data_IF_993095244649
#
_entry.id   IF_993095244649
#
_cell.length_a   1.000
_cell.length_b   1.000
_cell.length_c   1.000
_cell.angle_alpha   90.00
_cell.angle_beta   90.00
_cell.angle_gamma   90.00
#
_symmetry.space_group_name_H-M   'P 1'
#
loop_
_entity.id
_entity.type
_entity.pdbx_description
1 polymer ?
#
# COMPACT_ATOMS: atom_id res chain seq x y z
N UNK A 1 -0.54 36.85 28.57
CA UNK A 1 -0.57 35.44 28.64
C UNK A 1 -0.34 35.48 27.07
N UNK A 2 0.21 34.80 26.54
CA UNK A 2 0.63 34.38 24.94
C UNK A 2 0.49 32.88 24.84
N UNK A 3 -0.61 32.76 24.73
CA UNK A 3 -0.61 31.19 24.25
C UNK A 3 -0.30 30.61 23.15
N UNK A 4 1.32 30.13 22.46
CA UNK A 4 2.13 29.65 21.73
C UNK A 4 1.11 27.94 21.48
N UNK A 5 0.10 28.28 20.92
CA UNK A 5 -0.61 26.96 20.50
C UNK A 5 0.71 26.18 19.55
N UNK A 6 1.77 25.08 19.72
CA UNK A 6 2.44 24.51 18.88
C UNK A 6 1.45 23.17 18.45
N UNK A 7 1.15 23.58 16.62
CA UNK A 7 0.74 22.62 16.36
C UNK A 7 1.87 21.38 15.65
N UNK A 8 2.30 20.88 16.87
CA UNK A 8 3.03 19.14 16.23
C UNK A 8 2.43 18.86 14.66
N UNK A 9 3.03 18.47 13.69
CA UNK A 9 2.56 17.72 12.60
C UNK A 9 2.65 16.55 13.36
N UNK A 10 1.07 15.93 13.53
CA UNK A 10 0.95 14.55 13.87
C UNK A 10 1.41 13.63 12.57
N UNK A 11 2.42 13.74 12.44
CA UNK A 11 2.61 12.76 11.29
C UNK A 11 2.68 10.85 11.86
N UNK A 12 1.62 10.91 11.62
CA UNK A 12 0.78 9.23 11.61
C UNK A 12 1.96 8.56 11.18
N UNK A 13 2.97 7.81 11.96
CA UNK A 13 3.88 6.61 11.69
C UNK A 13 3.04 5.90 11.02
N UNK A 14 3.04 5.79 9.48
CA UNK A 14 2.58 4.86 8.59
C UNK A 14 3.04 3.87 9.19
N UNK A 15 2.36 2.59 9.79
CA UNK A 15 3.29 1.51 9.90
C UNK A 15 4.07 1.01 8.78
N UNK A 16 5.28 1.09 9.08
CA UNK A 16 6.49 0.91 8.19
C UNK A 16 6.03 -0.38 7.08
N UNK A 17 5.18 -0.65 6.21
CA UNK A 17 5.04 -1.69 5.60
C UNK A 17 5.84 -2.10 4.41
N UNK A 18 6.22 -2.65 4.14
CA UNK A 18 7.10 -3.43 2.92
C UNK A 18 6.35 -3.63 1.98
N UNK A 19 6.44 -2.81 0.61
CA UNK A 19 5.80 -3.07 -0.09
C UNK A 19 6.72 -4.02 -1.39
N UNK A 20 6.02 -4.83 -1.86
CA UNK A 20 6.64 -5.79 -3.08
C UNK A 20 4.97 -5.88 -3.83
N UNK A 21 5.75 -6.66 -5.35
CA UNK A 21 4.97 -6.44 -6.06
C UNK A 21 3.80 -7.97 -6.08
N UNK A 22 3.34 -8.52 -6.29
CA UNK A 22 2.36 -9.48 -6.38
C UNK A 22 3.24 -10.64 -7.32
N UNK A 23 3.73 -12.23 -7.03
CA UNK A 23 4.12 -12.77 -7.55
C UNK A 23 3.15 -14.33 -8.20
N UNK A 24 2.03 -13.83 -7.50
CA UNK A 24 1.10 -14.84 -8.20
C UNK A 24 -0.17 -14.00 -8.80
N UNK A 25 -0.14 -12.99 -8.79
CA UNK A 25 -1.29 -12.32 -9.76
C UNK A 25 -0.21 -11.76 -11.10
N UNK A 26 -0.99 -12.25 -12.61
CA UNK A 26 -0.67 -11.37 -13.46
C UNK A 26 -1.35 -11.21 -14.37
N UNK A 27 -0.93 -10.06 -15.24
CA UNK A 27 -2.00 -9.53 -16.02
C UNK A 27 -2.53 -8.41 -15.51
N UNK A 28 -3.51 -7.53 -15.84
CA UNK A 28 -3.79 -6.21 -15.89
C UNK A 28 -4.38 -6.13 -14.45
N UNK A 29 -4.18 -5.21 -13.17
CA UNK A 29 -4.65 -5.27 -12.19
C UNK A 29 -5.73 -4.30 -11.92
N UNK A 30 -7.14 -4.52 -12.20
CA UNK A 30 -8.48 -3.83 -12.09
C UNK A 30 -9.20 -3.34 -11.14
N UNK A 31 -9.03 -4.64 -10.33
CA UNK A 31 -9.62 -4.91 -8.95
C UNK A 31 -8.67 -4.75 -7.84
N UNK A 32 -9.00 -3.77 -7.02
CA UNK A 32 -8.11 -3.90 -5.59
C UNK A 32 -8.30 -4.56 -4.60
N UNK A 33 -9.47 -4.94 -4.13
CA UNK A 33 -9.97 -6.42 -3.54
C UNK A 33 -9.34 -7.19 -3.76
N UNK A 34 -9.76 -7.28 -5.01
CA UNK A 34 -8.92 -8.92 -5.95
C UNK A 34 -7.54 -9.34 -5.60
N UNK A 35 -6.97 -8.09 -5.76
CA UNK A 35 -5.29 -8.18 -5.24
C UNK A 35 -5.39 -8.06 -3.94
N UNK A 36 -5.69 -7.20 -2.96
CA UNK A 36 -5.53 -7.69 -1.59
C UNK A 36 -6.20 -9.15 -1.04
N UNK A 37 -6.80 -9.46 -1.50
CA UNK A 37 -7.75 -10.97 -0.94
C UNK A 37 -6.57 -12.17 -1.36
N UNK A 38 -6.26 -11.78 -2.88
CA UNK A 38 -5.48 -12.47 -3.18
C UNK A 38 -3.69 -12.58 -2.20
N UNK A 39 -3.54 -11.42 -2.61
CA UNK A 39 -2.18 -11.47 -1.71
C UNK A 39 -2.18 -11.64 -0.30
N UNK A 40 -3.17 -11.49 0.80
CA UNK A 40 -3.42 -12.01 1.86
C UNK A 40 -3.38 -13.63 1.84
N UNK A 41 -4.00 -14.29 1.12
CA UNK A 41 -4.59 -15.52 0.92
C UNK A 41 -3.09 -16.62 0.48
N UNK A 42 -2.62 -16.12 -0.79
CA UNK A 42 -1.35 -16.77 -1.30
C UNK A 42 -0.08 -16.13 -0.56
N UNK A 43 -0.09 -15.36 -0.31
CA UNK A 43 1.28 -14.72 -0.10
C UNK A 43 1.51 -13.96 1.46
N UNK A 44 0.34 -14.32 1.82
CA UNK A 44 0.93 -13.70 3.41
C UNK A 44 1.04 -12.10 3.30
N UNK A 45 0.77 -11.34 2.28
CA UNK A 45 0.51 -9.83 2.50
C UNK A 45 -0.32 -9.33 3.73
N UNK A 46 -0.58 -8.01 4.53
CA UNK A 46 -1.24 -7.74 4.88
C UNK A 46 -2.13 -6.69 4.50
N UNK A 47 -1.87 -5.70 3.53
CA UNK A 47 -2.68 -5.22 2.85
C UNK A 47 -2.52 -5.48 0.98
N UNK A 48 -2.90 -4.51 -0.07
CA UNK A 48 -2.66 -4.64 -1.30
C UNK A 48 -3.62 -4.04 -1.82
N UNK A 49 -2.94 -3.33 -3.07
CA UNK A 49 -3.94 -2.68 -4.04
C UNK A 49 -3.12 -2.78 -5.62
N UNK A 50 -3.53 -2.56 -6.39
CA UNK A 50 -3.38 -2.79 -7.67
C UNK A 50 -2.41 -1.25 -7.74
N UNK A 51 -0.95 -1.11 -8.46
CA UNK A 51 0.14 0.00 -8.41
C UNK A 51 0.24 -0.31 -9.94
N UNK A 52 0.55 0.84 -10.52
CA UNK A 52 0.80 1.35 -11.97
C UNK A 52 1.94 1.62 -11.63
N UNK A 53 3.10 0.26 -12.48
CA UNK A 53 4.67 0.65 -12.33
C UNK A 53 5.03 0.54 -14.00
N UNK A 54 5.34 2.40 -14.61
CA UNK A 54 5.83 2.23 -15.83
C UNK A 54 7.36 1.81 -15.79
N UNK A 55 7.64 1.00 -16.90
CA UNK A 55 6.21 0.73 -17.94
C UNK A 55 5.70 -0.40 -17.88
N UNK A 56 4.41 -0.68 -17.94
CA UNK A 56 3.63 -1.56 -17.58
C UNK A 56 4.14 -3.39 -17.98
N UNK A 57 5.16 -3.07 -19.12
CA UNK A 57 5.32 -4.05 -19.94
C UNK A 57 6.47 -4.52 -19.95
N UNK A 58 7.40 -5.55 -19.38
CA UNK A 58 8.74 -5.83 -19.97
C UNK A 58 8.48 -7.24 -20.44
#
# INVERSE_FOLDING_TARGET
IVLLFAEAPTMVEAQKLCERPSGTWSGVCGNNNGCKNQGIRLEKARHGSCNYVFPAHK
#
